data_IF_051415711396
#
_entry.id   IF_051415711396
#
_cell.length_a   1.000
_cell.length_b   1.000
_cell.length_c   1.000
_cell.angle_alpha   90.00
_cell.angle_beta   90.00
_cell.angle_gamma   90.00
#
_symmetry.space_group_name_H-M   'P 1'
#
loop_
_entity.id
_entity.type
_entity.pdbx_description
1 polymer ?
#
# COMPACT_ATOMS: atom_id res chain seq x y z
N UNK A 1 23.56 20.59 -48.96
CA UNK A 1 24.16 22.14 -48.84
C UNK A 1 23.04 23.59 -49.04
N UNK A 2 23.49 24.23 -47.98
CA UNK A 2 21.83 25.23 -47.17
C UNK A 2 23.24 26.66 -48.21
N UNK A 3 22.45 27.23 -49.17
CA UNK A 3 22.57 28.29 -49.84
C UNK A 3 22.41 28.79 -48.95
N UNK A 4 23.03 29.98 -48.19
CA UNK A 4 23.19 31.25 -47.40
C UNK A 4 23.80 32.22 -48.55
N UNK A 5 22.22 32.98 -48.99
CA UNK A 5 23.00 34.54 -50.05
C UNK A 5 22.98 35.48 -49.04
N UNK A 6 24.08 35.87 -48.23
CA UNK A 6 24.00 37.30 -47.27
C UNK A 6 24.47 38.47 -48.09
N UNK A 7 24.06 39.43 -47.64
CA UNK A 7 24.60 41.24 -48.30
C UNK A 7 24.43 42.24 -47.23
N UNK A 8 25.43 43.12 -47.61
CA UNK A 8 25.59 44.00 -46.81
C UNK A 8 24.71 45.10 -46.35
N UNK A 9 24.06 45.02 -47.49
CA UNK A 9 22.61 45.92 -47.55
C UNK A 9 21.22 45.28 -46.78
N UNK A 10 20.67 46.40 -46.32
CA UNK A 10 19.74 45.85 -44.96
C UNK A 10 18.66 45.18 -46.31
N UNK A 11 18.65 44.04 -46.02
CA UNK A 11 17.21 43.26 -46.73
C UNK A 11 15.89 43.82 -46.65
N UNK A 12 15.80 44.72 -45.66
CA UNK A 12 14.83 45.26 -44.93
C UNK A 12 15.07 45.91 -43.94
N UNK A 13 14.51 47.75 -43.89
CA UNK A 13 14.37 48.79 -42.69
C UNK A 13 12.92 48.78 -42.62
N UNK A 14 12.80 48.77 -41.25
CA UNK A 14 11.46 49.47 -40.67
C UNK A 14 11.63 50.40 -39.25
N UNK A 15 10.66 50.68 -39.91
CA UNK A 15 10.11 52.37 -38.62
C UNK A 15 9.30 51.95 -37.43
N UNK A 16 9.85 52.66 -36.32
CA UNK A 16 9.56 52.25 -34.99
C UNK A 16 8.13 51.81 -34.71
N UNK A 17 7.19 52.00 -35.30
CA UNK A 17 5.49 51.80 -35.27
C UNK A 17 5.36 50.41 -36.11
N UNK A 18 6.04 49.97 -37.08
CA UNK A 18 5.60 49.45 -38.10
C UNK A 18 5.86 47.78 -37.37
N UNK A 19 4.83 46.65 -37.81
CA UNK A 19 5.20 45.42 -37.76
C UNK A 19 5.97 44.40 -38.79
N UNK A 20 6.63 43.38 -38.64
CA UNK A 20 6.94 42.65 -39.86
C UNK A 20 6.56 41.41 -39.80
N UNK A 21 5.97 41.23 -40.68
CA UNK A 21 5.61 39.19 -40.83
C UNK A 21 6.36 38.82 -42.08
N UNK A 22 7.06 38.30 -41.99
CA UNK A 22 8.01 37.83 -42.73
C UNK A 22 7.48 35.82 -42.44
N UNK A 23 7.30 35.58 -43.72
CA UNK A 23 6.51 34.13 -43.69
C UNK A 23 7.65 33.60 -44.83
N UNK A 24 8.84 32.29 -43.91
CA UNK A 24 9.90 31.56 -44.39
C UNK A 24 9.63 30.75 -44.89
N UNK A 25 9.12 29.69 -45.88
CA UNK A 25 8.59 28.47 -46.22
C UNK A 25 10.21 27.32 -46.75
N UNK A 26 10.28 26.62 -45.94
CA UNK A 26 11.57 25.66 -45.72
C UNK A 26 10.86 24.28 -46.52
N UNK A 27 11.47 24.06 -47.61
CA UNK A 27 11.05 22.21 -48.40
C UNK A 27 12.74 21.53 -48.61
N UNK A 28 12.60 20.41 -47.50
CA UNK A 28 14.07 19.77 -47.97
C UNK A 28 13.35 18.83 -48.88
N UNK A 29 13.68 18.65 -49.80
CA UNK A 29 13.83 18.09 -51.01
C UNK A 29 14.03 16.82 -50.89
N UNK A 30 15.30 16.55 -50.94
CA UNK A 30 16.48 15.68 -50.54
C UNK A 30 16.85 15.34 -49.31
N UNK A 31 16.12 14.97 -47.94
CA UNK A 31 16.83 14.92 -46.79
C UNK A 31 17.19 13.30 -46.68
N UNK A 32 18.23 13.00 -46.40
CA UNK A 32 18.08 11.62 -45.83
C UNK A 32 17.90 11.94 -44.60
N UNK A 33 17.12 10.86 -43.83
CA UNK A 33 16.23 10.69 -42.98
C UNK A 33 17.87 10.54 -41.53
N UNK A 34 18.80 9.99 -42.18
CA UNK A 34 19.80 9.20 -41.38
C UNK A 34 20.88 10.66 -40.81
N UNK A 35 20.58 11.77 -41.55
CA UNK A 35 21.30 12.97 -41.16
C UNK A 35 20.75 14.07 -40.50
N UNK A 36 19.51 13.78 -39.68
CA UNK A 36 18.54 14.21 -38.87
C UNK A 36 18.98 13.86 -37.78
N UNK A 37 19.76 14.37 -36.84
CA UNK A 37 20.55 13.97 -35.84
C UNK A 37 19.67 14.88 -34.82
N UNK A 38 18.80 14.36 -34.36
CA UNK A 38 17.72 14.90 -32.85
C UNK A 38 19.06 14.67 -31.43
N UNK A 39 19.07 15.68 -30.83
CA UNK A 39 20.25 15.70 -30.32
C UNK A 39 20.04 14.92 -28.93
N UNK A 40 20.64 14.60 -27.45
CA UNK A 40 20.44 13.44 -26.84
C UNK A 40 18.76 13.60 -26.34
N UNK A 41 17.79 12.63 -26.81
CA UNK A 41 16.59 12.05 -26.82
C UNK A 41 16.40 11.24 -24.65
N UNK A 42 17.82 11.71 -23.99
CA UNK A 42 17.48 10.92 -23.12
C UNK A 42 17.01 11.35 -22.33
N UNK A 43 15.52 11.35 -22.11
CA UNK A 43 14.37 11.10 -21.20
C UNK A 43 15.06 10.29 -20.12
N UNK A 44 15.94 10.58 -19.59
CA UNK A 44 15.78 9.71 -17.93
C UNK A 44 15.21 10.00 -17.23
N UNK A 45 14.11 9.57 -17.21
CA UNK A 45 13.17 9.50 -16.22
C UNK A 45 14.66 9.04 -14.82
N UNK A 46 14.92 9.76 -13.99
CA UNK A 46 15.37 9.24 -12.63
C UNK A 46 14.87 8.79 -11.94
N UNK A 47 15.29 7.82 -10.92
CA UNK A 47 15.17 6.94 -9.83
C UNK A 47 14.28 8.03 -8.94
N UNK A 48 12.67 7.85 -8.76
CA UNK A 48 12.47 8.61 -7.86
C UNK A 48 12.89 8.59 -6.55
N UNK A 49 12.82 9.96 -5.18
CA UNK A 49 13.72 10.17 -3.96
C UNK A 49 12.67 10.96 -3.35
N UNK A 50 12.84 11.03 -1.54
CA UNK A 50 11.72 12.07 -0.85
C UNK A 50 11.70 13.76 -1.73
N UNK A 51 13.08 13.83 -2.50
CA UNK A 51 13.00 15.48 -2.68
C UNK A 51 13.22 15.56 -4.63
N UNK A 52 13.30 14.08 -5.30
CA UNK A 52 13.49 14.44 -6.76
C UNK A 52 12.64 13.22 -7.11
N UNK A 53 11.75 13.95 -8.01
CA UNK A 53 10.20 13.54 -8.70
C UNK A 53 11.14 12.38 -9.83
N UNK A 54 10.75 11.01 -9.66
CA UNK A 54 11.36 9.91 -10.35
C UNK A 54 10.29 8.91 -10.80
N UNK A 55 10.69 7.56 -11.21
CA UNK A 55 10.02 6.38 -11.45
C UNK A 55 10.42 5.52 -10.84
N UNK A 56 9.41 5.03 -9.97
CA UNK A 56 9.88 4.01 -9.16
C UNK A 56 8.98 2.57 -9.28
N UNK A 57 9.50 1.43 -9.04
CA UNK A 57 8.38 0.11 -9.04
C UNK A 57 7.47 -0.08 -8.16
N UNK A 58 6.82 -0.76 -8.86
CA UNK A 58 5.26 -1.60 -7.58
C UNK A 58 5.94 -2.24 -6.89
N UNK A 59 5.49 -2.41 -5.66
CA UNK A 59 5.76 -3.32 -4.60
C UNK A 59 4.65 -4.69 -5.39
N UNK A 60 5.83 -5.60 -4.77
CA UNK A 60 4.79 -7.45 -4.94
C UNK A 60 4.02 -7.38 -3.52
N UNK A 61 3.59 -9.00 -3.44
CA UNK A 61 2.68 -8.96 -2.37
C UNK A 61 3.63 -9.22 -1.10
N UNK A 62 4.58 -10.19 -1.23
CA UNK A 62 5.61 -10.13 -0.18
C UNK A 62 6.62 -9.03 0.71
N UNK A 63 6.50 -7.94 -0.23
CA UNK A 63 6.86 -6.56 -0.32
C UNK A 63 6.08 -5.52 0.50
N UNK A 64 5.10 -5.86 -0.04
CA UNK A 64 3.75 -5.01 0.87
C UNK A 64 3.38 -5.94 2.18
N UNK A 65 3.46 -7.02 2.51
CA UNK A 65 3.15 -7.49 3.24
C UNK A 65 4.58 -7.24 4.79
N UNK A 66 5.77 -7.14 4.24
CA UNK A 66 6.88 -6.90 4.82
C UNK A 66 6.91 -5.65 5.26
N UNK A 67 6.76 -4.45 4.60
CA UNK A 67 6.47 -3.15 4.79
C UNK A 67 7.65 -2.26 5.19
N UNK A 68 8.90 -3.42 4.89
CA UNK A 68 10.76 -2.79 5.30
C UNK A 68 10.85 -1.88 3.66
N UNK A 69 10.01 -1.90 2.90
CA UNK A 69 10.83 -1.14 1.35
C UNK A 69 10.50 0.33 1.00
N UNK A 70 11.27 0.76 1.06
CA UNK A 70 11.27 2.64 0.93
C UNK A 70 11.37 2.83 -0.68
N UNK A 71 11.82 2.19 -2.00
CA UNK A 71 12.14 2.35 -2.69
C UNK A 71 10.74 1.53 -3.90
N UNK A 72 9.78 1.44 -3.43
CA UNK A 72 8.89 0.95 -4.31
C UNK A 72 7.39 1.24 -4.06
N UNK A 73 6.51 1.60 -4.66
CA UNK A 73 5.03 2.10 -4.46
C UNK A 73 4.11 0.59 -4.05
N UNK A 74 3.45 1.34 -3.35
CA UNK A 74 2.30 0.34 -3.16
C UNK A 74 0.83 0.50 -4.23
N UNK A 75 0.16 -0.35 -4.38
CA UNK A 75 -1.23 -0.18 -5.29
C UNK A 75 -1.96 0.09 -4.36
N UNK A 76 -3.62 0.28 -4.49
CA UNK A 76 -4.17 -0.16 -3.15
C UNK A 76 -5.03 -1.11 -3.21
N UNK A 77 -4.45 -2.39 -4.02
CA UNK A 77 -4.55 -3.88 -3.44
C UNK A 77 -3.82 -4.34 -2.63
N UNK A 78 -2.56 -3.40 -2.73
CA UNK A 78 -1.39 -4.31 -2.15
C UNK A 78 -1.36 -3.74 -0.55
N UNK A 79 -2.07 -2.13 -0.75
CA UNK A 79 -2.14 -1.95 0.76
C UNK A 79 -3.35 -2.91 1.58
N UNK A 80 -4.13 -3.05 0.76
CA UNK A 80 -5.48 -3.53 1.45
C UNK A 80 -5.01 -5.45 1.82
N UNK A 81 -3.87 -6.05 1.25
CA UNK A 81 -3.71 -7.10 1.85
C UNK A 81 -2.49 -7.02 2.98
N UNK A 82 -1.77 -5.71 2.86
CA UNK A 82 -1.22 -4.93 3.90
C UNK A 82 -1.63 -5.31 5.65
N UNK A 83 -2.80 -4.89 5.10
CA UNK A 83 -3.48 -4.64 6.76
C UNK A 83 -4.56 -5.81 6.66
N UNK A 84 -4.88 -7.08 6.21
CA UNK A 84 -5.46 -7.84 6.01
C UNK A 84 -4.66 -9.37 7.02
N UNK A 85 -3.85 -8.88 6.88
CA UNK A 85 -2.68 -9.98 7.86
C UNK A 85 -2.88 -9.44 9.37
N UNK A 86 -3.56 -8.50 9.90
CA UNK A 86 -3.67 -7.84 11.29
C UNK A 86 -5.12 -8.15 11.33
N UNK A 87 -6.03 -9.02 10.36
CA UNK A 87 -7.65 -8.95 10.30
C UNK A 87 -8.43 -7.79 10.33
N UNK A 88 -7.92 -6.60 9.28
CA UNK A 88 -8.85 -5.54 9.25
C UNK A 88 -9.16 -6.18 7.74
N UNK A 89 -10.37 -5.84 7.22
CA UNK A 89 -11.21 -5.86 5.87
C UNK A 89 -10.56 -7.16 5.11
N UNK A 90 -10.99 -8.41 6.25
CA UNK A 90 -10.78 -9.86 6.06
C UNK A 90 -12.21 -10.47 5.68
N UNK A 91 -12.48 -10.84 4.48
CA UNK A 91 -13.31 -11.58 4.02
C UNK A 91 -13.59 -13.12 4.84
N UNK A 92 -15.06 -14.06 4.50
CA UNK A 92 -14.80 -14.58 5.37
C UNK A 92 -14.09 -16.59 5.24
N UNK A 93 -13.45 -16.43 4.33
CA UNK A 93 -12.23 -17.22 3.90
C UNK A 93 -11.13 -17.77 4.45
N UNK A 94 -10.65 -16.80 5.58
CA UNK A 94 -9.70 -16.84 6.33
C UNK A 94 -9.91 -16.56 7.32
N UNK A 95 -10.14 -17.95 8.29
CA UNK A 95 -10.59 -17.94 9.99
C UNK A 95 -9.16 -18.15 10.64
N UNK A 96 -8.75 -17.46 11.66
CA UNK A 96 -7.63 -17.43 12.32
C UNK A 96 -7.54 -18.23 13.18
N UNK A 97 -6.74 -19.16 13.67
CA UNK A 97 -5.99 -20.20 14.94
C UNK A 97 -6.11 -19.32 15.65
N UNK A 98 -6.34 -19.07 16.98
CA UNK A 98 -6.42 -18.33 17.83
C UNK A 98 -4.76 -18.53 18.59
N UNK A 99 -4.59 -19.63 18.45
CA UNK A 99 -3.65 -20.33 19.35
C UNK A 99 -1.92 -19.52 18.53
N UNK A 100 -2.43 -19.54 16.62
CA UNK A 100 -1.36 -19.16 16.11
C UNK A 100 -0.47 -17.29 15.73
N UNK A 101 -1.70 -16.99 16.36
CA UNK A 101 -1.72 -15.47 16.63
C UNK A 101 -0.64 -14.63 16.82
N UNK A 102 0.53 -14.62 16.09
CA UNK A 102 1.83 -14.27 16.31
C UNK A 102 2.26 -13.02 16.79
N UNK A 103 1.18 -11.98 15.94
CA UNK A 103 0.93 -10.28 16.18
C UNK A 103 0.31 -9.67 16.87
N UNK A 104 0.11 -8.45 17.21
CA UNK A 104 -0.84 -7.98 17.72
C UNK A 104 -2.21 -7.35 16.66
N UNK A 105 -3.41 -8.23 16.99
CA UNK A 105 -4.24 -7.64 15.72
C UNK A 105 -5.74 -7.93 16.24
N UNK A 106 -6.67 -7.74 14.96
CA UNK A 106 -7.81 -7.56 15.47
C UNK A 106 -8.54 -9.18 14.45
N UNK A 107 -8.70 -9.89 14.71
CA UNK A 107 -9.16 -11.23 13.60
C UNK A 107 -10.45 -12.04 14.31
N UNK A 108 -11.00 -12.35 13.22
CA UNK A 108 -12.39 -13.65 13.34
C UNK A 108 -12.08 -14.87 13.35
N UNK A 109 -12.81 -15.55 13.66
CA UNK A 109 -12.65 -16.76 13.79
C UNK A 109 -13.59 -17.70 13.56
N UNK A 110 -13.97 -18.78 12.79
CA UNK A 110 -15.58 -19.86 12.49
C UNK A 110 -15.69 -21.09 13.61
N UNK A 111 -16.18 -21.60 13.74
CA UNK A 111 -17.06 -22.60 14.84
C UNK A 111 -16.23 -23.96 14.93
N UNK A 112 -14.72 -24.09 14.00
CA UNK A 112 -14.16 -24.80 14.07
C UNK A 112 -12.65 -24.59 14.48
N UNK A 113 -12.14 -23.63 15.47
CA UNK A 113 -11.25 -23.52 16.03
C UNK A 113 -10.75 -23.96 17.42
N UNK A 114 -10.07 -25.43 17.83
CA UNK A 114 -10.06 -25.56 19.19
C UNK A 114 -9.24 -25.07 20.04
N UNK A 115 -8.95 -23.85 19.88
CA UNK A 115 -8.47 -22.86 20.68
C UNK A 115 -9.37 -22.13 21.45
N UNK A 116 -10.57 -21.37 20.82
CA UNK A 116 -11.29 -20.77 20.60
C UNK A 116 -12.23 -21.03 22.22
N UNK A 117 -12.88 -20.32 22.65
CA UNK A 117 -14.07 -20.39 23.66
C UNK A 117 -15.33 -20.55 23.23
N UNK A 118 -15.74 -19.94 22.40
CA UNK A 118 -16.76 -19.75 21.71
C UNK A 118 -16.84 -20.84 20.28
N UNK A 119 -18.00 -21.10 19.84
CA UNK A 119 -18.28 -21.49 18.43
C UNK A 119 -18.38 -19.79 17.31
N UNK A 120 -17.50 -19.64 17.00
CA UNK A 120 -17.26 -18.38 16.13
C UNK A 120 -17.08 -17.00 16.79
N UNK A 121 -16.31 -15.75 16.26
CA UNK A 121 -16.31 -14.87 17.16
C UNK A 121 -15.60 -13.68 16.03
N UNK A 122 -15.03 -12.95 17.41
CA UNK A 122 -13.72 -11.75 17.19
C UNK A 122 -12.91 -11.48 18.25
N UNK A 123 -11.37 -11.98 17.83
CA UNK A 123 -10.62 -11.63 19.28
C UNK A 123 -9.54 -10.68 18.83
N UNK A 124 -9.06 -9.59 19.86
CA UNK A 124 -7.89 -9.12 20.07
C UNK A 124 -7.06 -9.58 20.62
N UNK A 125 -5.98 -9.59 19.91
CA UNK A 125 -4.72 -9.77 20.34
C UNK A 125 -3.96 -9.25 20.65
N UNK A 126 -3.23 -8.93 22.03
CA UNK A 126 -1.93 -7.88 22.37
C UNK A 126 -0.50 -9.06 22.92
N UNK A 127 0.09 -8.78 22.20
CA UNK A 127 1.65 -9.09 22.30
C UNK A 127 2.55 -8.52 22.95
N UNK A 128 3.23 -8.67 23.82
CA UNK A 128 4.57 -7.90 24.02
C UNK A 128 5.29 -7.98 23.03
N UNK A 129 6.35 -7.31 22.83
CA UNK A 129 7.71 -7.06 22.10
C UNK A 129 8.46 -8.28 21.88
N UNK A 130 8.67 -9.16 22.86
CA UNK A 130 9.38 -9.98 23.10
C UNK A 130 8.32 -11.62 22.04
N UNK A 131 7.14 -11.57 22.20
CA UNK A 131 6.29 -12.28 21.92
C UNK A 131 6.12 -13.68 22.69
N UNK A 132 6.53 -13.54 24.23
CA UNK A 132 6.89 -14.16 25.36
C UNK A 132 5.50 -13.50 25.75
N UNK A 133 4.95 -12.87 26.03
CA UNK A 133 4.02 -12.60 27.07
C UNK A 133 2.51 -11.62 26.23
N UNK A 134 1.74 -11.89 26.86
CA UNK A 134 0.70 -11.22 26.00
C UNK A 134 -0.81 -11.53 26.46
N UNK A 135 -2.24 -11.12 25.79
CA UNK A 135 -3.44 -11.76 25.96
C UNK A 135 -4.46 -11.33 24.98
N UNK A 136 -5.15 -12.31 24.65
CA UNK A 136 -6.28 -12.23 24.13
C UNK A 136 -7.52 -12.18 24.81
N UNK A 137 -8.49 -11.20 24.26
CA UNK A 137 -9.64 -11.12 24.47
C UNK A 137 -10.50 -11.66 23.46
N UNK A 138 -11.85 -12.55 23.68
CA UNK A 138 -12.59 -12.79 22.23
C UNK A 138 -14.28 -12.66 23.22
N UNK A 139 -14.95 -12.42 21.74
CA UNK A 139 -16.21 -12.10 21.65
C UNK A 139 -16.55 -13.22 20.43
N UNK A 140 -17.63 -13.56 21.11
CA UNK A 140 -18.59 -14.42 20.21
C UNK A 140 -19.08 -13.75 19.22
N UNK A 141 -19.51 -13.93 18.26
CA UNK A 141 -20.74 -13.85 17.28
C UNK A 141 -22.04 -14.10 17.48
N UNK A 142 -21.99 -14.41 18.47
CA UNK A 142 -23.91 -14.68 18.93
C UNK A 142 -24.11 -14.62 20.58
N UNK A 143 -25.07 -15.08 21.01
CA UNK A 143 -25.22 -14.70 22.67
C UNK A 143 -24.49 -15.49 23.75
N UNK A 144 -23.37 -15.49 23.36
CA UNK A 144 -22.36 -16.01 24.07
C UNK A 144 -20.82 -15.07 24.22
N UNK A 145 -20.86 -14.26 25.54
CA UNK A 145 -19.85 -13.61 26.37
C UNK A 145 -18.71 -13.15 26.01
N UNK A 146 -17.80 -12.39 26.83
CA UNK A 146 -16.90 -12.15 26.89
C UNK A 146 -15.73 -12.86 27.39
N UNK A 147 -14.53 -13.35 27.11
CA UNK A 147 -13.37 -14.28 27.41
C UNK A 147 -11.97 -13.44 26.94
N UNK A 148 -11.32 -14.18 28.10
CA UNK A 148 -9.84 -13.50 28.61
C UNK A 148 -8.74 -14.62 28.31
N UNK A 149 -7.72 -14.80 27.46
CA UNK A 149 -6.66 -15.67 28.22
C UNK A 149 -5.10 -15.20 28.34
N UNK A 150 -4.33 -15.56 29.08
CA UNK A 150 -3.17 -14.61 28.89
C UNK A 150 -2.55 -16.00 27.75
N UNK A 151 -0.96 -15.09 27.74
CA UNK A 151 -0.10 -15.79 26.55
C UNK A 151 1.44 -15.72 27.99
N UNK A 152 1.54 -16.80 28.20
CA UNK A 152 3.49 -16.82 29.35
C UNK A 152 4.04 -17.46 28.37
N UNK A 153 5.35 -16.85 28.56
CA UNK A 153 6.44 -17.39 28.26
C UNK A 153 6.79 -18.27 26.68
N UNK A 154 5.49 -17.90 25.84
CA UNK A 154 4.99 -17.85 24.19
C UNK A 154 4.13 -19.49 24.49
N UNK A 155 3.08 -19.23 25.71
CA UNK A 155 2.84 -20.24 25.80
C UNK A 155 1.28 -19.85 26.01
N UNK A 156 0.10 -20.00 25.08
CA UNK A 156 -1.02 -19.59 25.40
C UNK A 156 -2.01 -20.20 26.91
N UNK A 157 -2.32 -19.87 27.69
CA UNK A 157 -3.42 -21.05 28.49
C UNK A 157 -3.95 -21.76 27.74
N UNK A 158 -4.46 -22.75 28.56
CA UNK A 158 -5.85 -24.13 27.72
C UNK A 158 -6.88 -23.33 28.46
N UNK A 159 -6.93 -22.88 29.22
CA UNK A 159 -8.34 -22.38 29.84
C UNK A 159 -8.50 -20.83 29.30
N UNK A 160 -9.92 -20.36 29.03
CA UNK A 160 -10.75 -19.14 29.49
C UNK A 160 -11.29 -19.08 30.47
N UNK A 161 -10.97 -17.61 31.08
CA UNK A 161 -11.32 -16.76 32.22
C UNK A 161 -12.92 -16.25 30.89
N UNK A 162 -13.31 -16.82 31.40
CA UNK A 162 -15.22 -15.95 31.11
C UNK A 162 -15.59 -14.79 31.96
N UNK A 163 -15.30 -13.38 31.60
CA UNK A 163 -15.55 -12.72 32.06
C UNK A 163 -16.83 -12.03 31.70
N UNK A 164 -17.45 -11.75 30.89
CA UNK A 164 -19.45 -12.02 30.95
C UNK A 164 -19.60 -13.08 30.03
N UNK A 165 -21.36 -13.89 30.51
CA UNK A 165 -21.57 -14.59 29.57
C UNK A 165 -22.85 -14.39 30.49
N UNK A 166 -24.32 -15.10 29.46
CA UNK A 166 -25.19 -14.84 29.77
C UNK A 166 -26.18 -15.20 31.46
N UNK A 167 -25.39 -16.58 32.04
CA UNK A 167 -25.69 -16.88 33.31
C UNK A 167 -24.69 -16.44 34.57
N UNK A 168 -24.23 -15.19 34.50
CA UNK A 168 -23.36 -14.70 35.29
C UNK A 168 -23.61 -12.84 35.74
N UNK A 169 -24.92 -12.61 34.34
CA UNK A 169 -25.72 -11.85 34.51
C UNK A 169 -26.70 -12.22 35.48
N UNK A 170 -26.63 -11.33 36.57
CA UNK A 170 -27.93 -11.68 37.32
C UNK A 170 -29.16 -11.14 36.82
N UNK A 171 -30.42 -11.64 36.68
CA UNK A 171 -31.51 -11.34 36.14
C UNK A 171 -31.58 -10.34 35.50
N UNK A 172 -32.05 -10.28 33.84
CA UNK A 172 -32.09 -9.43 33.28
C UNK A 172 -33.44 -8.70 33.75
N UNK A 173 -33.82 -7.76 34.67
CA UNK A 173 -34.90 -7.53 34.90
C UNK A 173 -35.40 -6.75 33.48
N UNK A 174 -36.51 -7.00 32.77
CA UNK A 174 -37.32 -6.21 31.64
C UNK A 174 -37.45 -5.22 32.10
#
# INVERSE_FOLDING_TARGET
MLAVAAQDAAIIEKTRDATLLLVSDLVLKDLDANSVTFGDVVFLNPPATETVKGVVELADTAEATAGDDDQRAMTPAKVHQAFKQFGLGRDNSQNAVLDDIEVTSIQAWDNNDPSAPFNGGAVITLKASAKTHGAQLAVASGNEGISYRPLEKGVWATEWFHLWHTGNMGRAVA
#
